data_IF_555016636555
#
_entry.id   IF_555016636555
#
_cell.length_a   1.000
_cell.length_b   1.000
_cell.length_c   1.000
_cell.angle_alpha   90.00
_cell.angle_beta   90.00
_cell.angle_gamma   90.00
#
_symmetry.space_group_name_H-M   'P 1'
#
loop_
_entity.id
_entity.type
_entity.pdbx_description
1 polymer ?
#
# COMPACT_ATOMS: atom_id res chain seq x y z
N UNK A 1 11.62 9.80 3.21
CA UNK A 1 12.03 8.94 2.73
C UNK A 1 11.89 7.67 2.02
N UNK A 2 12.47 7.70 0.66
CA UNK A 2 11.46 6.73 -0.24
C UNK A 2 11.54 5.50 0.54
N UNK A 3 10.10 4.87 0.44
CA UNK A 3 9.73 3.45 0.88
C UNK A 3 9.94 2.89 -0.09
N UNK A 4 9.74 1.43 0.34
CA UNK A 4 10.44 0.20 -1.08
C UNK A 4 9.73 -1.01 -0.77
N UNK A 5 9.49 -1.80 -2.06
CA UNK A 5 9.02 -3.19 -1.77
C UNK A 5 9.21 -3.74 -2.96
N UNK A 6 9.47 -4.80 -2.80
CA UNK A 6 9.70 -5.98 -3.77
C UNK A 6 8.60 -7.00 -4.32
N UNK A 7 8.69 -7.23 -5.43
CA UNK A 7 7.29 -8.36 -6.16
C UNK A 7 8.32 -8.65 -7.38
N UNK A 8 8.52 -10.16 -7.38
CA UNK A 8 8.94 -10.85 -8.25
C UNK A 8 10.36 -10.00 -8.50
N UNK A 9 10.59 -9.72 -9.80
CA UNK A 9 11.74 -9.16 -9.98
C UNK A 9 11.81 -7.49 -10.49
N UNK A 10 10.70 -7.32 -9.54
CA UNK A 10 10.93 -5.72 -9.76
C UNK A 10 10.64 -4.97 -8.30
N UNK A 11 11.49 -4.02 -8.30
CA UNK A 11 12.16 -2.51 -7.09
C UNK A 11 10.90 -1.43 -7.44
N UNK A 12 9.41 -1.64 -6.31
CA UNK A 12 8.99 -0.69 -6.69
C UNK A 12 9.42 0.64 -5.21
N UNK A 13 9.65 2.20 -5.48
CA UNK A 13 9.78 2.88 -5.07
C UNK A 13 8.70 3.98 -5.24
N UNK A 14 8.24 4.34 -3.49
CA UNK A 14 7.46 5.32 -3.50
C UNK A 14 8.29 6.81 -3.08
N UNK A 15 7.95 6.91 -4.07
CA UNK A 15 8.61 8.85 -3.99
C UNK A 15 7.25 9.87 -3.57
N UNK A 16 7.10 11.00 -3.41
CA UNK A 16 6.38 12.13 -2.74
C UNK A 16 5.36 12.41 -3.97
N UNK A 17 5.97 12.20 -5.04
CA UNK A 17 4.78 12.09 -6.41
C UNK A 17 4.58 11.47 -7.17
N UNK A 18 4.80 9.77 -6.80
CA UNK A 18 5.33 9.22 -7.68
C UNK A 18 5.67 7.63 -7.14
N UNK A 19 4.91 6.42 -7.96
CA UNK A 19 5.78 4.94 -7.11
C UNK A 19 6.06 4.59 -8.55
N UNK A 20 7.57 4.23 -8.40
CA UNK A 20 8.35 3.76 -9.59
C UNK A 20 8.67 2.22 -9.63
N UNK A 21 8.23 1.60 -11.07
CA UNK A 21 9.23 0.59 -10.98
C UNK A 21 10.11 0.30 -11.49
N UNK A 22 11.45 -0.07 -11.16
CA UNK A 22 12.54 -0.89 -10.90
C UNK A 22 13.06 -2.14 -11.34
N UNK A 23 13.67 -2.47 -12.52
CA UNK A 23 13.84 -4.16 -12.90
C UNK A 23 14.94 -4.22 -12.00
N UNK A 24 15.10 -4.95 -11.15
CA UNK A 24 16.15 -5.21 -10.04
C UNK A 24 17.30 -6.13 -10.73
N UNK A 25 17.11 -6.76 -11.73
CA UNK A 25 18.63 -6.91 -12.32
C UNK A 25 19.50 -5.88 -13.38
N UNK A 26 18.76 -5.25 -13.92
CA UNK A 26 18.94 -3.99 -14.64
C UNK A 26 19.13 -2.69 -14.43
N UNK A 27 18.63 -2.64 -12.85
CA UNK A 27 18.42 -1.36 -12.28
C UNK A 27 17.81 -0.06 -13.25
N UNK A 28 16.97 -0.87 -14.33
CA UNK A 28 16.69 0.28 -15.03
C UNK A 28 15.15 0.52 -14.97
N UNK A 29 14.18 2.02 -14.72
CA UNK A 29 13.17 2.28 -14.48
C UNK A 29 12.20 1.62 -15.85
N UNK A 30 11.38 0.60 -15.49
CA UNK A 30 10.43 -0.46 -16.00
C UNK A 30 9.09 0.29 -16.42
N UNK A 31 8.93 1.30 -15.22
CA UNK A 31 7.67 1.54 -15.78
C UNK A 31 6.70 2.69 -14.46
N UNK A 32 5.59 3.31 -14.13
CA UNK A 32 5.30 3.90 -13.13
C UNK A 32 3.73 3.41 -12.58
N UNK A 33 3.52 3.39 -11.14
CA UNK A 33 2.30 3.43 -10.95
C UNK A 33 1.43 4.65 -11.75
N UNK A 34 0.24 4.94 -12.13
CA UNK A 34 -0.56 6.26 -12.95
C UNK A 34 -0.73 6.49 -11.57
N UNK A 35 -1.04 8.12 -10.74
CA UNK A 35 -1.95 8.52 -10.33
C UNK A 35 -2.00 8.41 -8.85
N UNK A 36 -0.78 7.30 -8.11
CA UNK A 36 -0.55 7.33 -6.88
C UNK A 36 0.37 8.16 -6.53
N UNK A 37 -0.23 9.24 -5.87
CA UNK A 37 0.21 10.27 -4.92
C UNK A 37 0.83 9.92 -3.82
N UNK A 38 1.83 9.40 -3.67
CA UNK A 38 2.09 8.76 -2.41
C UNK A 38 2.53 9.99 -0.96
N UNK A 39 2.27 10.90 -1.36
CA UNK A 39 2.33 11.85 -0.50
C UNK A 39 3.68 11.44 0.35
N UNK A 40 3.69 12.79 1.69
CA UNK A 40 4.85 12.82 2.63
C UNK A 40 5.97 11.99 2.95
N UNK A 41 5.13 10.67 3.26
CA UNK A 41 6.11 9.41 3.93
C UNK A 41 4.71 8.25 3.69
N UNK A 42 4.96 7.41 2.50
CA UNK A 42 4.17 6.52 2.14
C UNK A 42 4.96 5.34 2.63
N UNK A 43 3.95 4.16 2.67
CA UNK A 43 4.16 3.07 2.87
C UNK A 43 3.44 2.60 1.78
N UNK A 44 4.65 1.18 0.92
CA UNK A 44 3.93 0.42 -0.16
C UNK A 44 4.19 -0.94 0.59
N UNK A 45 3.38 -2.17 0.10
CA UNK A 45 3.37 -3.37 0.69
C UNK A 45 3.04 -3.91 -0.98
N UNK A 46 3.41 -4.99 -0.87
CA UNK A 46 3.28 -6.31 -1.76
C UNK A 46 2.50 -7.42 -1.47
N UNK A 47 1.37 -7.70 -1.80
CA UNK A 47 0.66 -8.97 -0.96
C UNK A 47 0.30 -10.22 -2.30
N UNK A 48 1.37 -10.69 -3.18
CA UNK A 48 0.57 -11.66 -3.39
C UNK A 48 1.00 -11.11 -5.38
N UNK A 49 -0.49 -10.63 -6.36
CA UNK A 49 -0.49 -10.06 -7.39
C UNK A 49 -0.64 -8.20 -6.98
N UNK A 50 -0.86 -8.13 -5.89
CA UNK A 50 -1.62 -7.04 -5.43
C UNK A 50 -0.56 -5.58 -4.76
N UNK A 51 -1.45 -4.51 -5.01
CA UNK A 51 0.12 -3.51 -4.76
C UNK A 51 -1.17 -3.01 -3.63
N UNK A 52 -0.29 -2.36 -2.25
CA UNK A 52 -1.30 -1.86 -1.24
C UNK A 52 -0.22 -0.62 -1.59
N UNK A 53 -0.64 0.96 -1.53
CA UNK A 53 -0.19 1.99 -0.82
C UNK A 53 -0.90 2.98 0.24
N UNK A 54 -0.09 3.28 1.13
CA UNK A 54 -0.56 4.31 1.98
C UNK A 54 0.23 5.42 1.65
N UNK A 55 -0.51 6.39 1.14
CA UNK A 55 -0.12 7.54 0.55
C UNK A 55 0.32 9.29 1.48
N UNK A 56 -0.18 8.52 2.94
CA UNK A 56 0.23 9.21 4.19
C UNK A 56 0.35 8.32 5.52
N UNK A 57 1.64 8.48 5.84
CA UNK A 57 1.80 7.90 7.72
C UNK A 57 1.65 8.86 8.27
N UNK A 58 1.91 9.65 8.53
CA UNK A 58 2.51 10.66 9.45
C UNK A 58 1.64 11.56 10.44
N UNK A 59 0.26 11.53 10.14
CA UNK A 59 -0.59 12.30 10.85
C UNK A 59 -1.86 12.18 11.29
N UNK A 60 -1.75 10.38 11.93
CA UNK A 60 -2.81 10.20 12.53
C UNK A 60 -4.07 9.82 11.34
N UNK A 61 -3.94 10.17 10.45
CA UNK A 61 -5.29 9.31 9.13
C UNK A 61 -4.16 8.14 8.76
N UNK A 62 -5.45 7.22 8.15
CA UNK A 62 -4.66 6.18 7.19
C UNK A 62 -5.64 6.61 6.00
N UNK A 63 -5.20 5.94 4.74
CA UNK A 63 -5.87 5.56 3.53
C UNK A 63 -5.13 4.34 3.14
N UNK A 64 -6.02 3.62 2.07
CA UNK A 64 -5.36 2.76 1.52
C UNK A 64 -5.21 3.00 0.07
N UNK A 65 -5.03 2.62 -0.98
CA UNK A 65 -5.31 2.48 -2.51
C UNK A 65 -4.77 0.90 -2.42
N UNK A 66 -5.64 0.19 -3.08
CA UNK A 66 -5.57 -1.02 -3.53
C UNK A 66 -5.28 -1.65 -5.38
N UNK A 67 -4.18 -1.90 -5.27
CA UNK A 67 -4.05 -1.85 -7.06
C UNK A 67 -3.94 -3.53 -7.42
N UNK A 68 -4.61 -4.56 -8.28
CA UNK A 68 -3.94 -5.74 -8.93
C UNK A 68 -3.12 -5.16 -9.73
N UNK A 69 -2.71 -6.26 -10.22
CA UNK A 69 -1.45 -6.86 -11.39
C UNK A 69 -2.48 -7.20 -12.31
N UNK A 70 -1.60 -6.19 -13.72
CA UNK A 70 -2.14 -6.76 -14.80
C UNK A 70 -0.81 -7.02 -16.06
N UNK A 71 -1.03 -7.49 -17.24
CA UNK A 71 -0.16 -8.21 -18.00
C UNK A 71 0.76 -6.98 -18.63
N UNK A 72 0.33 -5.29 -18.33
CA UNK A 72 0.77 -4.09 -18.72
C UNK A 72 0.87 -3.32 -18.02
N UNK A 73 0.49 -3.65 -16.21
CA UNK A 73 0.88 -2.38 -15.24
C UNK A 73 0.04 -2.77 -14.25
N UNK A 74 -0.63 -2.05 -13.60
CA UNK A 74 -1.44 -2.10 -12.17
C UNK A 74 -2.92 -1.44 -12.77
N UNK A 75 -4.05 -1.89 -11.99
CA UNK A 75 -5.30 -0.99 -12.52
C UNK A 75 -5.53 -0.94 -10.94
N UNK A 76 -5.91 0.47 -10.62
CA UNK A 76 -6.62 0.49 -9.43
C UNK A 76 -7.86 -0.44 -9.09
N UNK A 77 -8.02 -0.79 -7.82
CA UNK A 77 -8.96 -1.99 -7.56
C UNK A 77 -9.96 -0.33 -6.29
N UNK A 78 -11.46 0.41 -6.84
CA UNK A 78 -11.99 0.97 -6.39
C UNK A 78 -11.37 2.29 -5.87
N UNK A 79 -12.51 2.85 -4.97
CA UNK A 79 -12.03 4.02 -3.93
C UNK A 79 -11.12 3.81 -3.23
N UNK A 80 -10.21 4.93 -2.73
CA UNK A 80 -9.28 4.89 -1.28
C UNK A 80 -9.77 4.57 -0.61
N UNK A 81 -9.95 3.08 0.34
CA UNK A 81 -10.23 2.78 1.46
C UNK A 81 -9.78 3.47 2.72
N UNK A 82 -10.07 3.68 4.40
CA UNK A 82 -10.06 4.36 5.39
C UNK A 82 -10.06 2.90 5.95
N UNK A 83 -9.71 2.78 7.21
CA UNK A 83 -10.02 1.68 8.51
C UNK A 83 -10.75 2.06 9.24
N UNK A 84 -11.24 2.00 9.78
CA UNK A 84 -12.42 2.48 10.50
C UNK A 84 -11.72 2.95 12.03
N UNK A 85 -10.23 2.05 12.49
CA UNK A 85 -9.57 2.40 13.67
C UNK A 85 -8.24 3.02 13.02
N UNK A 86 -8.27 4.10 12.24
CA UNK A 86 -7.38 4.87 11.08
C UNK A 86 -6.38 5.90 12.20
N UNK A 87 -6.78 5.96 13.48
CA UNK A 87 -6.36 7.25 14.32
C UNK A 87 -5.13 7.37 14.77
N UNK A 88 -4.24 6.47 14.97
CA UNK A 88 -2.63 6.69 14.27
C UNK A 88 -2.19 6.14 13.97
N UNK A 89 -0.65 6.60 13.44
CA UNK A 89 0.27 6.31 12.30
C UNK A 89 1.29 6.13 13.14
N UNK A 90 2.43 5.68 12.68
CA UNK A 90 3.81 5.63 13.19
C UNK A 90 4.94 7.34 12.31
N UNK A 91 5.70 7.60 13.20
CA UNK A 91 6.52 8.90 12.61
C UNK A 91 7.71 7.96 12.39
N UNK A 92 7.73 8.87 10.75
CA UNK A 92 9.15 7.94 9.80
C UNK A 92 8.34 6.76 9.45
N UNK A 93 9.20 6.02 8.57
CA UNK A 93 9.16 4.92 7.63
C UNK A 93 9.54 3.84 8.66
N UNK A 94 9.44 3.75 9.92
CA UNK A 94 9.80 2.31 11.03
C UNK A 94 8.38 2.02 10.29
N UNK A 95 9.04 0.48 10.47
CA UNK A 95 7.72 -0.68 9.99
C UNK A 95 6.81 -0.75 11.17
N UNK A 96 6.15 -0.14 10.98
CA UNK A 96 4.51 -0.40 11.03
C UNK A 96 4.37 -0.98 9.88
N UNK A 97 4.67 -2.12 9.96
CA UNK A 97 4.05 -3.22 8.54
C UNK A 97 2.31 -3.58 8.72
N UNK A 98 1.63 -2.95 7.90
CA UNK A 98 0.60 -3.91 7.91
C UNK A 98 0.57 -4.97 7.27
N UNK A 99 1.63 -6.14 8.24
CA UNK A 99 1.05 -7.30 7.63
C UNK A 99 0.17 -7.66 6.29
N UNK A 100 0.13 -8.78 5.57
CA UNK A 100 -1.16 -9.10 4.76
C UNK A 100 -0.59 -10.26 4.66
N UNK A 101 -1.41 -11.64 5.63
CA UNK A 101 -1.20 -13.06 5.61
C UNK A 101 -2.55 -13.71 5.33
N UNK A 102 -2.43 -14.37 4.23
CA UNK A 102 -3.18 -15.34 4.21
C UNK A 102 -4.79 -14.26 3.90
N UNK A 103 -4.74 -13.77 3.53
CA UNK A 103 -5.54 -12.15 2.41
C UNK A 103 -6.01 -11.21 3.63
N UNK A 104 -5.44 -11.15 4.92
CA UNK A 104 -6.13 -10.62 6.01
C UNK A 104 -4.55 -9.54 6.60
N UNK A 105 -5.47 -7.94 6.46
CA UNK A 105 -4.67 -6.93 6.74
C UNK A 105 -4.83 -7.07 8.03
N UNK A 106 -3.58 -6.80 8.23
CA UNK A 106 -3.46 -6.24 10.36
C UNK A 106 -3.00 -4.97 10.41
N UNK A 107 -3.69 -3.71 10.97
CA UNK A 107 -3.48 -2.56 11.41
C UNK A 107 -3.30 -2.06 12.99
N UNK A 108 -2.59 -1.85 13.17
CA UNK A 108 -2.27 -0.75 14.69
C UNK A 108 -3.33 0.13 14.85
N UNK A 109 -4.24 0.68 15.36
CA UNK A 109 -5.12 1.24 15.88
C UNK A 109 -4.00 2.28 17.68
N UNK A 110 -4.60 3.05 18.21
CA UNK A 110 -4.73 3.95 18.99
C UNK A 110 -4.31 3.32 20.10
N UNK A 111 -5.57 2.11 20.33
CA UNK A 111 -5.94 0.93 21.09
C UNK A 111 -5.84 -0.68 20.84
N UNK A 112 -5.29 -0.61 20.01
CA UNK A 112 -5.03 -2.38 19.74
C UNK A 112 -4.52 -2.23 18.34
N UNK A 113 -4.56 -3.63 18.02
CA UNK A 113 -4.13 -4.58 16.79
C UNK A 113 -5.16 -4.89 16.08
N UNK A 114 -5.77 -4.41 15.13
CA UNK A 114 -6.71 -4.85 14.30
C UNK A 114 -6.65 -5.68 13.12
N UNK A 115 -7.55 -6.84 12.56
CA UNK A 115 -7.09 -7.58 11.45
C UNK A 115 -8.51 -7.87 10.84
N UNK A 116 -8.36 -6.83 9.68
CA UNK A 116 -9.56 -7.19 8.46
C UNK A 116 -9.31 -8.07 7.37
N UNK A 117 -10.42 -9.06 7.26
CA UNK A 117 -10.20 -10.12 5.92
C UNK A 117 -10.60 -9.09 4.38
N UNK A 118 -9.73 -9.04 3.66
CA UNK A 118 -10.03 -8.46 2.71
C UNK A 118 -10.61 -9.08 1.67
N UNK A 119 -10.53 -10.81 1.96
CA UNK A 119 -11.66 -11.74 0.89
C UNK A 119 -13.09 -11.44 1.25
N UNK A 120 -13.69 -10.80 2.08
CA UNK A 120 -15.00 -10.12 1.99
C UNK A 120 -15.62 -9.27 1.50
N UNK A 121 -16.39 -9.37 0.35
CA UNK A 121 -17.10 -8.76 -0.42
C UNK A 121 -17.62 -7.67 0.39
N UNK A 122 -17.78 -6.41 0.15
CA UNK A 122 -18.39 -5.16 0.62
C UNK A 122 -19.68 -4.79 0.24
N UNK A 123 -20.65 -5.60 -0.82
CA UNK A 123 -21.85 -6.02 -0.73
C UNK A 123 -22.80 -6.69 0.47
N UNK A 124 -22.59 -6.07 1.50
CA UNK A 124 -23.71 -5.11 2.23
C UNK A 124 -23.96 -4.28 3.61
N UNK A 125 -24.74 -3.67 2.66
CA UNK A 125 -25.21 -2.27 3.80
C UNK A 125 -26.62 -2.00 2.87
N UNK A 126 -27.64 -2.35 3.70
CA UNK A 126 -29.25 -2.12 3.43
C UNK A 126 -29.07 -0.81 4.30
#
# INVERSE_FOLDING_TARGET
TPNMAIGGNVLYVAGRQFVRCIDLETGKQIGNLPEAKAGSNPCILIAGNKLIVSPEGQHGSQSFLFYQRMDDGWMQLGQPWSPPNASTTAYNTQPLVHPVIDGRLFVRGGNGIYCYDLRKDTKESN
#
